data_IF_013859808145
#
_entry.id   IF_013859808145
#
_cell.length_a   1.000
_cell.length_b   1.000
_cell.length_c   1.000
_cell.angle_alpha   90.00
_cell.angle_beta   90.00
_cell.angle_gamma   90.00
#
_symmetry.space_group_name_H-M   'P 1'
#
loop_
_entity.id
_entity.type
_entity.pdbx_description
1 polymer ?
#
# COMPACT_ATOMS: atom_id res chain seq x y z
N UNK A 1 -5.73 -9.24 -6.90
CA UNK A 1 -4.56 -8.25 -6.75
C UNK A 1 -4.95 -7.30 -6.54
N UNK A 2 -4.18 -5.74 -5.99
CA UNK A 2 -5.00 -4.63 -5.94
C UNK A 2 -3.29 -4.25 -5.23
N UNK A 3 -3.19 -2.58 -5.69
CA UNK A 3 -2.18 -1.71 -5.15
C UNK A 3 -2.57 -0.95 -3.96
N UNK A 4 -1.78 -0.18 -3.60
CA UNK A 4 -2.13 1.02 -2.94
C UNK A 4 -3.20 2.39 -3.49
N UNK A 5 -3.22 2.61 -4.55
CA UNK A 5 -3.65 3.61 -5.47
C UNK A 5 -5.26 3.30 -5.98
N UNK A 6 -6.02 2.08 -5.86
CA UNK A 6 -6.82 1.67 -6.18
C UNK A 6 -7.03 1.06 -7.70
N UNK A 7 -6.34 0.30 -7.88
CA UNK A 7 -5.79 -0.73 -8.70
C UNK A 7 -6.39 -2.18 -8.45
N UNK A 8 -7.36 -2.69 -9.11
CA UNK A 8 -7.69 -4.03 -9.12
C UNK A 8 -7.53 -4.78 -10.65
N UNK A 9 -6.78 -5.97 -10.63
CA UNK A 9 -6.32 -7.03 -10.82
C UNK A 9 -7.73 -8.30 -10.42
N UNK A 10 -8.30 -9.00 -11.56
CA UNK A 10 -9.04 -9.99 -11.84
C UNK A 10 -8.74 -11.34 -12.37
N UNK A 11 -7.71 -12.06 -11.53
CA UNK A 11 -6.74 -13.69 -12.26
C UNK A 11 -7.90 -14.46 -13.32
N UNK A 12 -8.86 -14.61 -12.42
CA UNK A 12 -10.14 -15.53 -12.61
C UNK A 12 -10.78 -14.92 -14.47
N UNK A 13 -10.82 -13.84 -14.75
CA UNK A 13 -10.78 -13.04 -16.54
C UNK A 13 -9.69 -13.01 -16.83
N UNK A 14 -9.39 -11.63 -16.59
CA UNK A 14 -7.48 -11.53 -17.05
C UNK A 14 -6.56 -11.13 -16.41
N UNK A 15 -5.42 -10.93 -16.15
CA UNK A 15 -4.16 -10.85 -15.44
C UNK A 15 -3.72 -9.14 -15.32
N UNK A 16 -4.70 -8.21 -15.89
CA UNK A 16 -4.54 -6.77 -15.95
C UNK A 16 -5.28 -5.60 -14.81
N UNK A 17 -4.66 -5.03 -14.67
CA UNK A 17 -5.75 -3.42 -14.19
C UNK A 17 -6.91 -3.41 -15.15
N UNK A 18 -8.40 -3.26 -14.47
CA UNK A 18 -9.49 -3.42 -15.19
C UNK A 18 -10.41 -2.84 -14.22
N UNK A 19 -10.19 -1.28 -14.16
CA UNK A 19 -11.54 -0.41 -13.50
C UNK A 19 -12.50 -0.49 -13.92
N UNK A 20 -13.02 -1.10 -15.36
CA UNK A 20 -14.76 -1.28 -15.30
C UNK A 20 -15.13 -2.55 -14.66
N UNK A 21 -14.42 -3.70 -14.79
CA UNK A 21 -14.53 -4.69 -14.19
C UNK A 21 -14.41 -4.86 -12.61
N UNK A 22 -13.42 -3.76 -11.93
CA UNK A 22 -13.25 -3.24 -10.67
C UNK A 22 -15.31 -2.51 -10.11
N UNK A 23 -15.21 -2.06 -10.84
CA UNK A 23 -17.07 -1.18 -10.77
C UNK A 23 -18.39 -2.36 -10.69
N UNK A 24 -17.72 -2.83 -11.76
CA UNK A 24 -18.75 -4.12 -12.13
C UNK A 24 -19.31 -5.65 -10.80
N UNK A 25 -17.82 -5.42 -10.16
CA UNK A 25 -17.79 -6.46 -9.51
C UNK A 25 -18.11 -5.77 -7.62
N UNK A 26 -18.12 -4.11 -7.59
CA UNK A 26 -18.56 -3.56 -6.51
C UNK A 26 -19.95 -3.44 -6.90
N UNK A 27 -20.36 -2.96 -8.19
CA UNK A 27 -22.01 -3.62 -8.42
C UNK A 27 -23.02 -5.09 -8.00
N UNK A 28 -22.23 -5.83 -8.16
CA UNK A 28 -22.28 -6.92 -8.01
C UNK A 28 -22.23 -7.55 -6.77
N UNK A 29 -21.56 -6.81 -5.71
CA UNK A 29 -21.70 -7.04 -4.19
C UNK A 29 -22.51 -6.25 -3.91
N UNK A 30 -22.64 -5.27 -3.95
CA UNK A 30 -23.81 -4.28 -3.08
C UNK A 30 -25.21 -4.89 -4.01
N UNK A 31 -25.79 -5.25 -4.68
CA UNK A 31 -26.98 -5.89 -5.25
C UNK A 31 -27.32 -7.37 -4.92
N UNK A 32 -26.30 -8.31 -4.70
CA UNK A 32 -25.90 -9.59 -4.12
C UNK A 32 -26.32 -9.60 -2.29
N UNK A 33 -25.76 -8.41 -2.00
CA UNK A 33 -25.91 -8.35 -0.36
C UNK A 33 -26.67 -7.45 -0.43
N UNK A 34 -27.83 -7.05 -1.19
CA UNK A 34 -28.54 -5.84 -0.83
C UNK A 34 -28.52 -4.60 0.55
N UNK A 35 -26.93 -4.26 0.33
CA UNK A 35 -26.32 -3.06 0.96
C UNK A 35 -26.00 -2.12 0.00
N UNK A 36 -26.30 -0.92 1.20
CA UNK A 36 -25.58 0.43 0.23
C UNK A 36 -24.28 0.55 0.13
N UNK A 37 -23.22 1.21 -0.50
CA UNK A 37 -21.98 1.61 -0.54
C UNK A 37 -21.24 2.19 1.04
N UNK A 38 -22.37 3.21 1.44
CA UNK A 38 -21.88 3.22 2.77
C UNK A 38 -21.95 2.19 3.97
N UNK A 39 -22.81 1.12 4.21
CA UNK A 39 -22.52 0.61 5.25
C UNK A 39 -21.42 -0.42 4.63
N UNK A 40 -21.02 -0.54 3.61
CA UNK A 40 -20.15 -1.69 3.35
C UNK A 40 -18.62 -0.96 3.88
N UNK A 41 -18.74 0.47 3.55
CA UNK A 41 -17.06 1.08 4.08
C UNK A 41 -17.83 1.21 5.99
N UNK A 42 -18.59 1.29 6.15
CA UNK A 42 -18.78 1.47 7.84
C UNK A 42 -18.35 0.67 8.25
N UNK A 43 -18.70 -0.36 7.87
CA UNK A 43 -19.09 -2.47 8.34
C UNK A 43 -16.83 -2.44 8.27
N UNK A 44 -16.10 -1.63 7.27
CA UNK A 44 -14.82 -1.71 7.57
C UNK A 44 -14.22 -1.35 9.10
N UNK A 45 -13.30 -1.92 9.06
CA UNK A 45 -11.99 -1.44 10.34
C UNK A 45 -11.71 0.20 9.94
N UNK A 46 -12.00 0.85 10.77
CA UNK A 46 -11.21 2.29 10.87
C UNK A 46 -9.63 1.97 10.68
N UNK A 47 -9.01 2.38 9.76
CA UNK A 47 -7.59 2.92 10.01
C UNK A 47 -7.49 4.53 9.23
N UNK A 48 -6.10 5.02 10.13
CA UNK A 48 -5.69 6.41 9.61
C UNK A 48 -4.19 6.27 8.44
N UNK A 49 -4.00 6.92 7.70
CA UNK A 49 -3.01 7.07 7.16
C UNK A 49 -2.35 8.36 7.14
N UNK A 50 -1.04 8.59 6.78
CA UNK A 50 -0.27 9.73 6.61
C UNK A 50 0.61 9.61 5.67
N UNK A 51 0.67 10.21 5.04
CA UNK A 51 2.07 9.83 3.66
C UNK A 51 3.01 11.26 3.73
N UNK A 52 3.63 11.42 3.21
CA UNK A 52 5.00 12.37 3.10
C UNK A 52 6.10 12.01 1.96
N UNK A 53 6.91 12.74 1.55
CA UNK A 53 8.25 12.89 0.54
C UNK A 53 8.95 13.24 1.20
N UNK A 54 10.27 12.53 0.98
CA UNK A 54 11.32 12.84 2.21
C UNK A 54 12.19 13.28 0.83
N UNK A 55 13.01 14.16 0.37
CA UNK A 55 14.12 14.13 -0.77
C UNK A 55 15.35 13.82 -0.05
N UNK A 56 15.47 12.83 -1.12
CA UNK A 56 17.08 11.77 -0.73
C UNK A 56 17.45 12.01 -2.15
N UNK A 57 19.39 12.74 -2.13
CA UNK A 57 19.93 12.29 -3.25
C UNK A 57 19.84 11.14 -3.47
N UNK A 58 20.74 10.77 -4.76
CA UNK A 58 20.39 9.19 -5.26
C UNK A 58 21.26 8.30 -4.66
N UNK A 59 22.42 9.19 -4.22
CA UNK A 59 23.38 8.65 -3.63
C UNK A 59 23.77 8.51 -2.17
N UNK A 60 22.86 8.51 -1.89
CA UNK A 60 22.33 8.47 -0.39
C UNK A 60 21.32 7.57 0.21
N UNK A 61 20.23 6.98 -0.99
CA UNK A 61 19.37 6.10 -0.44
C UNK A 61 19.68 4.75 -0.47
N UNK A 62 20.57 4.24 -1.09
CA UNK A 62 21.26 3.06 -0.70
C UNK A 62 21.98 2.95 0.95
N UNK A 63 22.72 4.00 1.19
CA UNK A 63 23.05 4.47 3.07
C UNK A 63 21.75 4.42 3.82
N UNK A 64 20.65 5.33 3.06
CA UNK A 64 19.57 5.44 3.90
C UNK A 64 18.66 4.02 4.28
N UNK A 65 18.81 3.43 3.35
CA UNK A 65 18.37 2.15 3.28
C UNK A 65 19.24 1.38 4.48
N UNK A 66 20.19 1.23 4.09
CA UNK A 66 20.92 0.38 5.45
C UNK A 66 20.96 0.52 6.77
N UNK A 67 21.00 1.81 6.88
CA UNK A 67 21.18 2.32 8.07
C UNK A 67 19.64 2.35 8.65
N UNK A 68 18.11 2.12 7.97
CA UNK A 68 16.89 1.78 8.46
C UNK A 68 16.89 0.01 8.74
N UNK A 69 17.55 -0.85 7.90
CA UNK A 69 17.23 -1.62 8.20
C UNK A 69 18.33 -2.48 8.98
N UNK A 70 19.37 -1.35 9.12
CA UNK A 70 19.75 -2.20 10.76
C UNK A 70 19.41 -1.89 11.69
N UNK A 71 19.04 -0.83 11.72
CA UNK A 71 18.26 -0.19 13.23
C UNK A 71 17.29 -0.39 13.23
N UNK A 72 16.36 -1.11 12.45
CA UNK A 72 15.44 -1.49 13.05
C UNK A 72 15.08 -2.86 12.54
N UNK A 73 16.16 -3.61 12.60
CA UNK A 73 16.24 -5.43 11.84
C UNK A 73 15.01 -6.26 12.86
N UNK A 74 14.98 -5.91 14.00
CA UNK A 74 14.53 -6.48 15.10
C UNK A 74 12.88 -5.93 14.81
N UNK A 75 12.23 -5.13 14.59
CA UNK A 75 10.98 -4.51 14.08
C UNK A 75 10.67 -4.85 12.78
N UNK A 76 11.69 -5.22 12.01
CA UNK A 76 11.55 -5.24 10.05
C UNK A 76 10.47 -6.88 9.84
N UNK A 77 9.22 -6.47 9.34
CA UNK A 77 8.52 -7.09 8.43
C UNK A 77 9.30 -7.77 7.44
N UNK A 78 9.41 -8.96 6.72
CA UNK A 78 9.92 -9.53 5.45
C UNK A 78 10.42 -8.36 4.72
N UNK A 79 12.00 -8.34 4.61
CA UNK A 79 12.16 -7.39 3.05
C UNK A 79 11.46 -7.89 1.65
N UNK A 80 10.29 -7.23 1.40
CA UNK A 80 10.05 -7.13 -0.38
C UNK A 80 10.39 -6.10 -1.05
N UNK A 81 9.84 -4.78 -0.84
CA UNK A 81 9.61 -3.49 -1.59
C UNK A 81 10.33 -2.36 -0.15
N UNK A 82 10.83 -1.24 0.05
CA UNK A 82 11.36 -1.10 0.97
C UNK A 82 11.23 -1.22 1.86
N UNK A 83 11.37 -0.28 3.35
CA UNK A 83 11.57 -1.04 4.57
C UNK A 83 10.07 -0.79 5.56
N UNK A 84 9.57 -1.66 6.14
CA UNK A 84 7.92 -1.68 6.62
C UNK A 84 9.00 -1.98 8.36
N UNK A 85 8.62 -1.11 8.82
CA UNK A 85 8.76 -1.13 10.36
C UNK A 85 7.51 -1.05 11.17
N UNK A 86 7.69 -1.93 12.00
CA UNK A 86 6.28 -2.36 12.57
C UNK A 86 6.54 -1.90 13.88
N UNK A 87 5.38 -1.11 14.57
CA UNK A 87 5.55 -0.05 15.98
C UNK A 87 4.23 -1.11 16.25
N UNK A 88 4.08 -2.03 16.63
CA UNK A 88 2.89 -2.69 17.46
C UNK A 88 1.73 -2.96 16.82
N UNK A 89 1.04 -2.06 16.95
CA UNK A 89 -0.60 -1.41 16.47
C UNK A 89 -0.32 -0.90 15.08
N UNK A 90 0.88 0.20 14.68
CA UNK A 90 0.70 0.63 13.80
C UNK A 90 1.85 0.16 12.75
N UNK A 91 2.26 0.88 11.44
CA UNK A 91 3.15 0.53 10.77
C UNK A 91 3.60 1.56 9.81
N UNK A 92 5.31 1.53 9.42
CA UNK A 92 5.53 2.83 8.89
C UNK A 92 6.15 1.91 7.47
N UNK A 93 6.12 2.20 6.39
CA UNK A 93 6.87 2.01 5.43
C UNK A 93 7.67 3.24 4.73
N UNK A 94 8.84 3.03 4.50
CA UNK A 94 9.83 3.74 4.12
C UNK A 94 10.02 3.38 2.82
N UNK A 95 9.64 3.89 1.83
CA UNK A 95 9.74 2.91 -0.29
C UNK A 95 10.78 4.33 -0.68
N UNK A 96 11.33 3.89 -1.02
CA UNK A 96 12.59 4.35 -2.36
C UNK A 96 11.81 4.67 -3.54
N UNK A 97 11.72 6.14 -3.98
CA UNK A 97 10.91 6.06 -5.46
C UNK A 97 11.82 5.56 -6.69
N UNK A 98 11.42 4.42 -7.60
CA UNK A 98 12.48 4.30 -8.41
C UNK A 98 12.78 5.22 -9.20
N UNK A 99 11.75 6.12 -9.59
CA UNK A 99 12.59 7.71 -10.71
C UNK A 99 13.24 8.75 -10.12
N UNK A 100 12.85 8.98 -8.98
CA UNK A 100 13.03 10.35 -8.34
C UNK A 100 13.58 10.07 -6.76
N UNK A 101 14.57 11.31 -6.75
CA UNK A 101 15.64 11.26 -5.55
C UNK A 101 14.79 12.00 -4.63
N UNK A 102 13.74 10.88 -4.32
CA UNK A 102 13.18 10.93 -2.42
C UNK A 102 12.79 9.71 -2.05
N UNK A 103 11.96 9.80 -1.12
CA UNK A 103 11.17 8.41 -0.37
C UNK A 103 9.99 8.95 0.11
N UNK A 104 9.07 8.02 -0.12
CA UNK A 104 7.37 8.05 0.41
C UNK A 104 7.82 7.23 1.54
N UNK A 105 6.95 7.98 2.63
CA UNK A 105 7.04 7.59 3.69
C UNK A 105 5.54 7.61 4.61
#
# INVERSE_FOLDING_TARGET
VGDGLGGFIFPSLHPVFDGMLAIAKLLELLATFKMRLSEVVDDLPTYYLSSTQVTCPWEHKGKVMRILSEQYRERRSKPIDGIKIDLGKEWVLVLPDADRPLFHV
#
